data_IF_910329163620
#
_entry.id   IF_910329163620
#
_cell.length_a   1.000
_cell.length_b   1.000
_cell.length_c   1.000
_cell.angle_alpha   90.00
_cell.angle_beta   90.00
_cell.angle_gamma   90.00
#
_symmetry.space_group_name_H-M   'P 1'
#
loop_
_entity.id
_entity.type
_entity.pdbx_description
1 polymer ?
#
# COMPACT_ATOMS: atom_id res chain seq x y z
N UNK A 1 -17.18 5.35 -14.76
CA UNK A 1 -16.79 4.54 -14.36
C UNK A 1 -15.01 4.55 -14.94
N UNK A 2 -13.72 4.94 -14.61
CA UNK A 2 -12.42 5.32 -15.06
C UNK A 2 -12.05 3.87 -15.46
N UNK A 3 -11.22 3.79 -16.95
CA UNK A 3 -11.34 2.33 -17.24
C UNK A 3 -10.27 1.58 -16.61
N UNK A 4 -9.24 2.00 -15.71
CA UNK A 4 -8.74 1.11 -14.53
C UNK A 4 -9.24 1.11 -13.94
N UNK A 5 -10.55 1.26 -13.16
CA UNK A 5 -11.27 0.60 -12.11
C UNK A 5 -12.65 -0.23 -12.58
N UNK A 6 -12.93 -0.30 -14.21
CA UNK A 6 -13.16 -1.75 -15.02
C UNK A 6 -12.42 -2.44 -14.83
N UNK A 7 -11.02 -2.59 -15.54
CA UNK A 7 -9.96 -3.34 -15.19
C UNK A 7 -9.56 -4.01 -13.91
N UNK A 8 -9.37 -3.38 -13.16
CA UNK A 8 -8.99 -3.63 -11.77
C UNK A 8 -10.20 -4.70 -11.02
N UNK A 9 -11.61 -4.00 -11.14
CA UNK A 9 -12.53 -5.24 -10.98
C UNK A 9 -12.79 -6.15 -11.63
N UNK A 10 -12.19 -6.31 -12.99
CA UNK A 10 -12.40 -7.45 -13.80
C UNK A 10 -11.27 -8.37 -13.30
N UNK A 11 -9.74 -7.82 -12.60
CA UNK A 11 -8.94 -8.77 -12.66
C UNK A 11 -9.28 -9.36 -11.09
N UNK A 12 -10.25 -8.72 -9.94
CA UNK A 12 -10.78 -9.07 -9.12
C UNK A 12 -11.30 -10.20 -9.10
N UNK A 13 -12.23 -10.00 -10.23
CA UNK A 13 -13.15 -11.33 -10.31
C UNK A 13 -12.43 -12.68 -10.95
N UNK A 14 -11.32 -12.69 -11.61
CA UNK A 14 -10.50 -13.53 -12.36
C UNK A 14 -10.25 -14.21 -10.89
N UNK A 15 -9.32 -13.49 -10.37
CA UNK A 15 -8.47 -13.67 -9.06
C UNK A 15 -9.93 -14.81 -8.10
N UNK A 16 -10.68 -14.11 -7.54
CA UNK A 16 -11.66 -15.02 -7.38
C UNK A 16 -12.33 -16.37 -7.67
N UNK A 17 -12.12 -16.38 -9.06
CA UNK A 17 -12.48 -17.26 -9.88
C UNK A 17 -10.90 -18.23 -9.50
N UNK A 18 -9.93 -18.26 -9.24
CA UNK A 18 -8.67 -18.37 -9.17
C UNK A 18 -8.79 -19.46 -8.10
N UNK A 19 -9.14 -18.63 -6.82
CA UNK A 19 -9.37 -18.77 -5.75
C UNK A 19 -10.50 -19.72 -5.49
N UNK A 20 -11.30 -19.76 -5.99
CA UNK A 20 -12.43 -21.18 -5.43
C UNK A 20 -11.69 -22.52 -6.53
N UNK A 21 -11.45 -22.14 -7.53
CA UNK A 21 -10.22 -23.77 -8.06
C UNK A 21 -9.24 -24.09 -6.95
N UNK A 22 -8.87 -23.26 -6.36
CA UNK A 22 -7.90 -23.65 -5.74
C UNK A 22 -7.94 -24.36 -4.41
N UNK A 23 -9.21 -24.05 -4.05
CA UNK A 23 -10.11 -24.43 -2.59
C UNK A 23 -10.63 -25.78 -3.22
N UNK A 24 -10.98 -26.11 -4.18
CA UNK A 24 -11.38 -26.92 -4.82
C UNK A 24 -10.52 -28.26 -5.26
N UNK A 25 -9.05 -27.91 -5.40
CA UNK A 25 -8.25 -28.55 -5.42
C UNK A 25 -7.23 -29.37 -4.19
N UNK A 26 -7.41 -28.27 -2.92
CA UNK A 26 -7.03 -28.61 -1.84
C UNK A 26 -7.39 -30.42 -1.15
N UNK A 27 -8.72 -30.63 -1.26
CA UNK A 27 -9.08 -32.04 -0.82
C UNK A 27 -8.29 -32.91 -1.41
N UNK A 28 -8.19 -32.79 -3.10
CA UNK A 28 -7.96 -33.80 -3.93
C UNK A 28 -6.00 -34.05 -4.23
N UNK A 29 -5.62 -32.69 -3.25
CA UNK A 29 -3.87 -33.43 -3.11
C UNK A 29 -3.95 -34.12 -2.19
N UNK A 30 -3.14 -34.70 -3.09
CA UNK A 30 -2.44 -36.33 -1.48
C UNK A 30 -1.05 -35.66 -1.50
N UNK A 31 -0.26 -35.47 -1.95
CA UNK A 31 1.11 -35.18 -1.64
C UNK A 31 0.89 -33.26 -0.44
N UNK A 32 1.65 -33.55 0.78
CA UNK A 32 1.40 -32.75 1.72
C UNK A 32 2.20 -31.39 1.40
N UNK A 33 3.41 -31.43 0.88
CA UNK A 33 4.40 -30.20 0.67
C UNK A 33 3.38 -29.49 -0.65
N UNK A 34 2.99 -30.10 -1.69
CA UNK A 34 1.59 -29.95 -2.10
C UNK A 34 0.61 -28.92 -1.70
N UNK A 35 0.16 -29.59 -1.28
CA UNK A 35 -1.23 -28.98 -0.21
C UNK A 35 -1.12 -27.57 0.56
N UNK A 36 0.10 -27.47 1.42
CA UNK A 36 0.98 -26.52 2.07
C UNK A 36 0.88 -25.13 1.09
N UNK A 37 1.76 -25.40 -0.22
CA UNK A 37 2.02 -24.64 -1.19
C UNK A 37 0.68 -23.89 -2.08
N UNK A 38 -0.26 -24.87 -2.02
CA UNK A 38 -1.67 -24.32 -2.26
C UNK A 38 -2.21 -23.27 -1.32
N UNK A 39 -2.84 -24.19 -0.33
CA UNK A 39 -2.88 -22.88 0.56
C UNK A 39 -2.52 -21.83 0.80
N UNK A 40 -0.95 -21.84 1.02
CA UNK A 40 -0.38 -20.39 0.72
C UNK A 40 -0.38 -19.38 -0.17
N UNK A 41 -0.75 -20.48 -1.55
CA UNK A 41 -0.86 -19.42 -2.12
C UNK A 41 -2.78 -18.92 -2.31
N UNK A 42 -3.55 -19.86 -1.79
CA UNK A 42 -4.80 -19.50 -1.48
C UNK A 42 -4.73 -17.87 -0.36
N UNK A 43 -3.69 -17.97 0.29
CA UNK A 43 -4.05 -17.17 1.46
C UNK A 43 -3.72 -15.54 1.07
N UNK A 44 -2.25 -15.96 -0.14
CA UNK A 44 -1.36 -15.05 -0.50
C UNK A 44 -2.05 -14.37 -1.62
N UNK A 45 -3.78 -14.68 -2.47
CA UNK A 45 -4.30 -14.67 -2.97
C UNK A 45 -5.44 -13.74 -2.13
N UNK A 46 -6.30 -14.03 -1.19
CA UNK A 46 -7.16 -13.43 -0.70
C UNK A 46 -6.54 -11.54 -0.39
N UNK A 47 -4.59 -11.83 0.70
CA UNK A 47 -4.44 -10.32 0.71
C UNK A 47 -4.18 -9.51 -0.63
N UNK A 48 -4.02 -10.09 -1.82
CA UNK A 48 -3.85 -9.67 -3.20
C UNK A 48 -5.03 -8.97 -3.63
N UNK A 49 -6.33 -9.57 -3.17
CA UNK A 49 -7.68 -9.09 -3.85
C UNK A 49 -7.81 -8.49 -3.09
N UNK A 50 -7.60 -8.31 -1.41
CA UNK A 50 -8.12 -7.00 -0.70
C UNK A 50 -7.46 -5.97 -0.72
N UNK A 51 -5.70 -5.89 -1.15
CA UNK A 51 -5.46 -4.92 -2.12
C UNK A 51 -5.94 -4.32 -2.64
N UNK A 52 -6.19 -4.88 -4.05
CA UNK A 52 -7.15 -4.69 -4.98
C UNK A 52 -8.04 -3.72 -5.24
N UNK A 53 -9.09 -4.31 -4.28
CA UNK A 53 -10.40 -3.49 -3.62
C UNK A 53 -9.76 -2.06 -2.90
N UNK A 54 -8.69 -1.78 -2.60
CA UNK A 54 -8.48 -0.45 -1.46
C UNK A 54 -8.29 0.37 -2.66
N UNK A 55 -7.23 -0.34 -3.66
CA UNK A 55 -6.78 0.98 -4.82
C UNK A 55 -8.06 1.07 -5.69
N UNK A 56 -9.05 0.21 -5.67
CA UNK A 56 -10.02 0.74 -6.23
C UNK A 56 -11.01 1.59 -5.48
N UNK A 57 -10.84 1.90 -4.23
CA UNK A 57 -11.55 2.64 -3.14
C UNK A 57 -10.62 3.97 -3.46
N UNK A 58 -9.25 4.16 -3.59
CA UNK A 58 -8.85 5.11 -3.71
C UNK A 58 -8.92 6.02 -5.29
N UNK A 59 -9.02 4.56 -6.20
CA UNK A 59 -9.46 5.56 -7.56
C UNK A 59 -10.45 5.92 -7.84
N UNK A 60 -11.23 5.40 -6.84
CA UNK A 60 -12.57 6.03 -7.10
C UNK A 60 -13.03 7.40 -6.54
N UNK A 61 -12.22 7.66 -5.75
CA UNK A 61 -12.44 8.81 -5.05
C UNK A 61 -13.34 8.76 -3.57
N UNK A 62 -14.16 7.41 -3.10
CA UNK A 62 -14.83 7.01 -2.19
C UNK A 62 -13.59 7.35 -1.25
N UNK A 63 -12.70 7.19 -0.85
CA UNK A 63 -11.79 8.18 0.18
C UNK A 63 -12.49 9.60 0.82
N UNK A 64 -13.65 9.39 1.38
CA UNK A 64 -14.13 10.49 1.98
C UNK A 64 -12.84 11.81 2.44
N UNK A 65 -12.83 12.48 1.15
CA UNK A 65 -12.15 14.10 1.83
C UNK A 65 -13.61 14.80 2.37
N UNK A 66 -13.65 14.31 3.86
CA UNK A 66 -14.60 15.37 4.55
C UNK A 66 -14.09 16.95 4.21
N UNK A 67 -14.73 17.43 3.51
CA UNK A 67 -14.64 19.07 3.35
C UNK A 67 -14.70 19.38 4.43
N UNK A 68 -13.62 19.47 5.28
CA UNK A 68 -12.75 20.79 6.18
C UNK A 68 -13.09 21.87 5.40
N UNK A 69 -14.28 23.12 5.08
CA UNK A 69 -14.34 24.40 5.07
C UNK A 69 -13.99 24.98 6.22
N UNK A 70 -13.12 26.10 5.24
CA UNK A 70 -12.03 26.94 5.65
C UNK A 70 -12.37 27.42 7.22
N UNK A 71 -11.71 26.52 8.44
CA UNK A 71 -11.89 27.28 9.86
C UNK A 71 -10.86 26.81 10.27
N UNK A 72 -9.21 27.60 10.54
CA UNK A 72 -8.74 27.57 10.73
C UNK A 72 -7.88 25.96 11.87
N UNK A 73 -7.01 25.84 11.55
CA UNK A 73 -6.10 24.51 11.48
C UNK A 73 -6.67 23.59 13.00
N UNK A 74 -6.91 22.41 12.92
CA UNK A 74 -6.35 21.59 14.17
C UNK A 74 -5.32 20.30 13.12
N UNK A 75 -4.92 19.79 13.88
CA UNK A 75 -4.24 18.87 13.77
C UNK A 75 -4.30 17.70 13.02
N UNK A 76 -3.64 16.79 12.00
CA UNK A 76 -4.04 15.47 11.64
C UNK A 76 -4.14 14.64 12.62
N UNK A 77 -5.28 14.15 12.45
CA UNK A 77 -5.55 12.95 13.64
C UNK A 77 -5.08 11.34 12.89
N UNK A 78 -4.27 10.91 14.03
CA UNK A 78 -3.03 9.49 13.53
C UNK A 78 -4.03 8.73 13.50
N UNK A 79 -4.59 8.22 11.73
CA UNK A 79 -5.05 7.08 11.29
C UNK A 79 -3.71 6.45 10.97
N UNK A 80 -3.94 5.22 11.43
CA UNK A 80 -3.25 3.82 11.27
C UNK A 80 -2.76 3.29 10.20
N UNK A 81 -2.30 3.57 9.39
CA UNK A 81 -2.02 3.03 7.76
C UNK A 81 -1.54 1.69 8.40
N UNK A 82 -2.27 0.47 7.93
CA UNK A 82 -1.75 -1.17 8.02
C UNK A 82 -0.20 -1.39 7.48
N UNK A 83 0.35 0.07 6.82
CA UNK A 83 1.90 -0.52 6.51
C UNK A 83 2.56 -0.11 7.65
N UNK A 84 2.55 0.35 8.82
CA UNK A 84 2.92 0.41 10.12
C UNK A 84 4.24 -0.26 10.16
N UNK A 85 3.70 -1.57 10.20
CA UNK A 85 4.55 -2.31 10.91
C UNK A 85 5.34 -3.34 9.27
N UNK A 86 5.73 -3.01 8.56
CA UNK A 86 6.84 -2.89 7.84
C UNK A 86 7.86 -1.78 8.08
N UNK A 87 7.60 -0.41 8.02
CA UNK A 87 8.12 0.55 7.88
C UNK A 87 9.27 -0.07 9.69
N UNK A 88 8.76 -0.12 10.36
CA UNK A 88 9.21 -0.68 11.84
C UNK A 88 10.57 -2.08 11.51
N UNK A 89 10.26 -2.54 10.64
CA UNK A 89 11.11 -4.28 10.59
C UNK A 89 12.16 -3.37 9.54
N UNK A 90 12.04 -2.39 8.99
CA UNK A 90 13.12 -1.57 7.92
C UNK A 90 13.77 -0.59 8.88
N UNK A 91 13.92 -0.51 10.14
CA UNK A 91 14.08 0.55 10.98
C UNK A 91 14.16 1.84 11.22
N UNK A 92 12.88 2.24 10.56
CA UNK A 92 12.67 3.74 9.83
C UNK A 92 11.45 4.00 11.18
N UNK A 93 11.52 5.03 12.40
CA UNK A 93 10.53 5.20 13.42
C UNK A 93 9.58 6.54 12.08
N UNK A 94 8.10 6.04 12.42
CA UNK A 94 7.40 7.22 11.83
C UNK A 94 7.52 7.98 12.69
N UNK A 95 7.46 8.17 14.08
CA UNK A 95 7.34 9.02 14.96
C UNK A 95 8.60 10.50 14.79
N UNK A 96 9.75 9.55 14.74
CA UNK A 96 10.69 10.52 13.71
C UNK A 96 10.64 11.74 12.60
N UNK A 97 9.79 10.50 11.55
CA UNK A 97 9.54 11.30 10.34
C UNK A 97 8.39 12.23 10.42
N UNK A 98 7.52 11.69 11.42
CA UNK A 98 6.46 12.74 11.77
C UNK A 98 6.70 14.12 12.68
N UNK A 99 7.80 14.20 13.56
CA UNK A 99 8.97 15.31 13.66
C UNK A 99 9.38 16.16 13.12
N UNK A 100 9.88 15.70 12.10
CA UNK A 100 10.81 16.01 10.87
C UNK A 100 9.80 16.30 9.43
N UNK A 101 8.52 15.81 9.61
CA UNK A 101 7.62 16.84 8.92
C UNK A 101 6.70 17.64 9.05
N UNK A 102 5.95 17.64 10.35
CA UNK A 102 5.42 18.93 11.48
C UNK A 102 6.21 20.15 11.06
N UNK A 103 7.74 19.70 11.52
CA UNK A 103 8.62 20.77 11.36
C UNK A 103 9.25 21.37 10.28
N UNK A 104 8.89 22.57 9.60
CA UNK A 104 9.31 23.26 8.48
C UNK A 104 11.11 23.57 8.21
N UNK A 105 11.56 23.61 9.74
CA UNK A 105 12.94 24.33 9.58
C UNK A 105 13.85 22.67 9.20
N UNK A 106 13.34 21.63 9.94
CA UNK A 106 13.92 20.79 9.83
C UNK A 106 14.15 20.32 8.47
N UNK A 107 12.57 20.05 7.71
CA UNK A 107 12.31 19.96 6.44
C UNK A 107 13.15 20.46 5.41
N UNK A 108 13.33 21.89 5.85
CA UNK A 108 14.43 22.26 4.57
C UNK A 108 15.81 22.04 4.73
N UNK A 109 16.16 21.69 6.29
CA UNK A 109 17.62 21.03 6.13
C UNK A 109 17.60 19.91 5.31
N UNK A 110 17.20 18.98 5.69
CA UNK A 110 17.31 17.47 5.09
C UNK A 110 16.60 17.72 3.88
N UNK A 111 16.10 18.59 2.95
CA UNK A 111 15.89 18.56 1.53
C UNK A 111 17.43 19.55 1.06
N UNK A 112 18.18 20.26 1.96
CA UNK A 112 18.86 21.16 1.85
C UNK A 112 19.98 20.14 1.54
N UNK A 113 20.16 19.18 2.22
CA UNK A 113 21.06 18.20 2.62
C UNK A 113 20.98 16.86 1.32
N UNK A 114 19.90 16.75 0.66
CA UNK A 114 20.01 16.01 -0.45
C UNK A 114 19.77 16.68 -1.64
N UNK A 115 19.74 17.87 -1.53
CA UNK A 115 20.28 18.27 -2.76
C UNK A 115 21.95 18.86 -2.65
N UNK A 116 22.49 18.15 -2.02
CA UNK A 116 24.00 18.36 -2.36
C UNK A 116 24.63 17.69 -2.82
N UNK A 117 24.39 16.44 -3.41
CA UNK A 117 25.17 15.52 -3.61
C UNK A 117 24.46 14.92 -4.57
N UNK A 118 24.55 15.84 -6.35
CA UNK A 118 24.40 15.31 -7.53
C UNK A 118 26.15 15.49 -7.98
N UNK A 119 26.34 14.54 -8.05
CA UNK A 119 27.83 14.35 -9.29
C UNK A 119 27.47 15.43 -10.82
N UNK A 120 28.17 16.26 -10.40
CA UNK A 120 27.75 17.29 -11.62
C UNK A 120 28.43 16.44 -12.92
N UNK A 121 27.66 16.15 -14.15
CA UNK A 121 27.84 15.67 -14.98
C UNK A 121 29.61 15.98 -15.84
N UNK A 122 30.35 15.30 -15.62
CA UNK A 122 31.81 15.82 -16.13
C UNK A 122 31.51 15.80 -17.88
N UNK A 123 31.28 16.73 -18.26
CA UNK A 123 31.68 16.66 -20.08
C UNK A 123 32.95 16.04 -20.34
N UNK A 124 33.73 15.22 -20.90
CA UNK A 124 34.54 15.03 -21.61
C UNK A 124 34.11 13.83 -22.61
#
# INVERSE_FOLDING_TARGET
MSNIIKALKAGIELEKKALEQYKEAIPNIENSEMRETIEKIVSDKNQQIDTLHWIIVAESGQLETTDTKEESAPEPAKGKCPFTGQFAAMGIDMSKMGEIMADPEKRAEIMGQMGGDMPASSES
#
